data_IF_620537769332
#
_entry.id   IF_620537769332
#
_cell.length_a   1.000
_cell.length_b   1.000
_cell.length_c   1.000
_cell.angle_alpha   90.00
_cell.angle_beta   90.00
_cell.angle_gamma   90.00
#
_symmetry.space_group_name_H-M   'P 1'
#
loop_
_entity.id
_entity.type
_entity.pdbx_description
1 polymer ?
#
# COMPACT_ATOMS: atom_id res chain seq x y z
N UNK A 1 -18.52 -32.97 -19.34
CA UNK A 1 -19.25 -31.76 -19.81
C UNK A 1 -17.57 -31.30 -19.34
N UNK A 2 -17.24 -31.05 -19.70
CA UNK A 2 -15.52 -30.40 -19.73
C UNK A 2 -15.99 -29.17 -19.31
N UNK A 3 -15.04 -29.11 -17.76
CA UNK A 3 -15.30 -27.57 -17.41
C UNK A 3 -14.19 -26.36 -18.10
N UNK A 4 -15.35 -25.56 -18.39
CA UNK A 4 -14.40 -24.01 -19.14
C UNK A 4 -14.02 -23.23 -18.38
N UNK A 5 -12.47 -23.46 -18.37
CA UNK A 5 -11.76 -22.21 -17.46
C UNK A 5 -11.34 -20.89 -18.23
N UNK A 6 -11.26 -20.09 -17.84
CA UNK A 6 -10.29 -18.68 -17.87
C UNK A 6 -9.12 -18.36 -17.05
N UNK A 7 -8.36 -17.66 -17.80
CA UNK A 7 -6.92 -17.09 -16.75
C UNK A 7 -7.69 -16.33 -15.88
N UNK A 8 -6.79 -16.47 -14.88
CA UNK A 8 -7.37 -15.16 -13.29
C UNK A 8 -6.50 -13.89 -13.60
N UNK A 9 -6.64 -12.36 -13.68
CA UNK A 9 -6.64 -11.54 -13.74
C UNK A 9 -6.92 -10.67 -12.05
N UNK A 10 -5.76 -10.69 -11.12
CA UNK A 10 -6.28 -10.14 -9.92
C UNK A 10 -6.82 -8.69 -10.31
N UNK A 11 -6.39 -7.79 -11.45
CA UNK A 11 -6.83 -6.72 -11.76
C UNK A 11 -8.53 -6.42 -12.00
N UNK A 12 -9.29 -7.58 -12.39
CA UNK A 12 -10.79 -7.52 -12.56
C UNK A 12 -11.29 -7.66 -11.62
N UNK A 13 -10.85 -7.62 -10.66
CA UNK A 13 -11.37 -7.37 -8.74
C UNK A 13 -11.00 -6.73 -7.91
N UNK A 14 -9.99 -5.59 -8.35
CA UNK A 14 -9.65 -4.90 -7.45
C UNK A 14 -10.73 -3.58 -7.35
N UNK A 15 -11.61 -3.36 -7.62
CA UNK A 15 -12.68 -2.22 -7.51
C UNK A 15 -12.87 -1.51 -6.81
N UNK A 16 -12.77 -1.28 -5.61
CA UNK A 16 -13.19 -0.62 -4.42
C UNK A 16 -11.69 0.15 -3.63
N UNK A 17 -11.73 1.38 -3.03
CA UNK A 17 -10.19 1.58 -2.78
C UNK A 17 -10.12 0.39 -1.16
N UNK A 18 -10.99 -0.04 -0.99
CA UNK A 18 -10.67 -1.47 0.30
C UNK A 18 -10.36 -2.56 -0.70
N UNK A 19 -9.96 -2.84 -1.82
CA UNK A 19 -9.67 -3.79 -2.39
C UNK A 19 -8.07 -3.63 -2.48
N UNK A 20 -8.24 -2.57 -3.03
CA UNK A 20 -6.69 -2.34 -3.78
C UNK A 20 -5.79 -2.20 -2.35
N UNK A 21 -6.16 -1.57 -1.20
CA UNK A 21 -5.93 -1.39 0.26
C UNK A 21 -5.68 -2.75 0.75
N UNK A 22 -6.36 -4.15 1.03
CA UNK A 22 -6.21 -5.00 1.36
C UNK A 22 -5.31 -5.82 0.59
N UNK A 23 -5.32 -6.25 -0.75
CA UNK A 23 -4.32 -6.34 -1.85
C UNK A 23 -3.35 -5.98 -1.61
N UNK A 24 -2.54 -5.00 -1.36
CA UNK A 24 -1.76 -4.44 -1.44
C UNK A 24 -1.03 -4.57 0.00
N UNK A 25 -1.61 -4.54 1.37
CA UNK A 25 -1.11 -4.80 2.47
C UNK A 25 -1.01 -6.59 2.83
N UNK A 26 -1.61 -7.29 1.63
CA UNK A 26 -0.81 -8.35 2.01
C UNK A 26 0.46 -9.00 0.79
N UNK A 27 0.51 -8.27 -0.08
CA UNK A 27 2.01 -8.17 -0.89
C UNK A 27 2.84 -7.32 0.14
N UNK A 28 2.66 -6.86 1.11
CA UNK A 28 4.22 -6.23 1.78
C UNK A 28 4.08 -6.90 3.16
N UNK A 29 3.06 -7.43 3.28
CA UNK A 29 3.08 -9.15 4.61
C UNK A 29 4.61 -9.74 4.13
N UNK A 30 4.58 -10.07 2.88
CA UNK A 30 5.70 -11.20 2.31
C UNK A 30 6.83 -10.96 2.99
N UNK A 31 6.63 -9.29 2.31
CA UNK A 31 8.71 -8.74 2.55
C UNK A 31 9.13 -8.87 1.32
N UNK A 32 8.51 -9.36 0.14
CA UNK A 32 9.36 -9.84 -1.10
C UNK A 32 9.55 -8.65 -2.00
N UNK A 33 10.43 -8.01 -2.14
CA UNK A 33 10.12 -6.92 -3.06
C UNK A 33 9.80 -6.88 -4.73
N UNK A 34 9.61 -7.98 -5.06
CA UNK A 34 9.61 -8.91 -6.12
C UNK A 34 7.86 -8.63 -6.10
N UNK A 35 7.13 -9.20 -5.35
CA UNK A 35 6.19 -9.31 -4.97
C UNK A 35 5.45 -8.05 -4.57
N UNK A 36 5.58 -7.10 -3.89
CA UNK A 36 5.15 -5.60 -3.70
C UNK A 36 5.11 -5.10 -5.30
N UNK A 37 6.11 -5.15 -5.67
CA UNK A 37 6.53 -4.39 -7.34
C UNK A 37 5.32 -4.94 -8.24
N UNK A 38 5.27 -6.35 -8.13
CA UNK A 38 3.70 -7.25 -9.03
C UNK A 38 2.59 -6.09 -8.66
N UNK A 39 2.30 -6.30 -7.02
CA UNK A 39 1.27 -6.05 -7.02
C UNK A 39 0.78 -4.67 -6.90
N UNK A 40 1.62 -3.63 -7.14
CA UNK A 40 1.61 -1.92 -7.72
C UNK A 40 1.42 -2.63 -8.70
N UNK A 41 1.84 -2.83 -9.89
CA UNK A 41 1.54 -2.99 -11.32
C UNK A 41 0.18 -4.12 -11.17
N UNK A 42 -0.54 -4.63 -10.87
CA UNK A 42 -1.80 -4.64 -10.81
C UNK A 42 -2.80 -4.05 -10.42
N UNK A 43 -2.20 -3.42 -9.29
CA UNK A 43 -3.51 -2.72 -9.08
C UNK A 43 -3.29 -1.15 -9.58
N UNK A 44 -2.15 -1.02 -10.24
CA UNK A 44 -2.14 0.28 -11.14
C UNK A 44 -2.97 0.02 -12.43
N UNK A 45 -3.13 -1.08 -12.88
CA UNK A 45 -3.39 -1.64 -13.81
C UNK A 45 -5.12 -1.33 -13.66
N UNK A 46 -5.50 -2.01 -12.81
CA UNK A 46 -6.98 -2.06 -12.25
C UNK A 46 -7.69 -0.63 -12.33
N UNK A 47 -7.07 0.36 -11.62
CA UNK A 47 -7.11 1.71 -11.41
C UNK A 47 -7.18 2.48 -12.97
N UNK A 48 -5.93 2.06 -13.46
CA UNK A 48 -5.78 3.04 -15.32
C UNK A 48 -4.64 3.32 -15.18
N UNK A 49 -3.29 3.14 -15.83
CA UNK A 49 -2.12 2.88 -15.70
C UNK A 49 -1.70 4.86 -16.29
N UNK A 50 -2.17 4.64 -17.33
CA UNK A 50 -2.54 6.04 -17.89
C UNK A 50 -3.03 7.71 -17.05
N UNK A 51 -3.69 7.31 -15.73
CA UNK A 51 -4.05 8.15 -14.64
C UNK A 51 -3.52 7.74 -13.63
N UNK A 52 -3.00 6.88 -13.01
CA UNK A 52 -1.87 6.39 -12.26
C UNK A 52 -0.42 7.03 -12.46
N UNK A 53 0.00 7.14 -13.47
CA UNK A 53 1.47 7.81 -14.53
C UNK A 53 1.05 9.21 -14.07
N UNK A 54 0.36 9.75 -14.68
CA UNK A 54 -0.31 11.49 -14.74
C UNK A 54 0.02 11.85 -13.15
N UNK A 55 -1.15 10.90 -12.32
CA UNK A 55 -0.94 11.40 -10.66
C UNK A 55 0.57 11.30 -10.03
N UNK A 56 0.98 10.12 -10.28
CA UNK A 56 2.48 9.93 -9.69
C UNK A 56 3.69 10.90 -10.52
N UNK A 57 3.12 11.65 -11.66
CA UNK A 57 4.06 12.40 -12.46
C UNK A 57 5.68 11.82 -12.57
N UNK A 58 4.85 10.45 -13.45
CA UNK A 58 5.99 10.16 -13.99
C UNK A 58 5.68 9.17 -15.32
N UNK A 59 6.42 9.40 -16.54
CA UNK A 59 6.18 8.90 -17.89
C UNK A 59 5.41 7.67 -17.71
N UNK A 60 4.63 7.45 -18.71
CA UNK A 60 3.92 6.16 -18.88
C UNK A 60 4.78 4.78 -19.24
N UNK A 61 5.69 5.26 -19.85
CA UNK A 61 6.43 3.89 -20.32
C UNK A 61 7.79 3.66 -19.72
N UNK A 62 8.18 4.98 -18.43
CA UNK A 62 8.59 4.41 -17.23
C UNK A 62 8.12 4.13 -16.21
N UNK A 63 6.46 4.14 -15.57
CA UNK A 63 5.99 3.48 -15.16
C UNK A 63 5.87 1.45 -15.37
N UNK A 64 5.27 1.88 -16.54
CA UNK A 64 5.61 0.14 -17.25
C UNK A 64 6.33 -0.26 -17.06
N UNK A 65 8.03 -0.14 -17.11
CA UNK A 65 9.18 -0.77 -17.24
C UNK A 65 9.23 -0.86 -15.70
N UNK A 66 8.76 0.34 -15.20
CA UNK A 66 9.38 -0.23 -13.46
C UNK A 66 8.40 -0.62 -12.70
N UNK A 67 7.30 -1.47 -12.97
CA UNK A 67 6.33 -1.85 -12.22
C UNK A 67 5.80 -3.18 -13.11
N UNK A 68 6.64 -3.42 -14.53
CA UNK A 68 6.69 -4.57 -15.27
C UNK A 68 7.25 -5.46 -14.91
N UNK A 69 7.43 -7.10 -15.46
CA UNK A 69 8.21 -8.20 -15.01
C UNK A 69 9.68 -7.62 -14.88
N UNK A 70 10.28 -8.21 -13.88
CA UNK A 70 11.48 -7.75 -13.55
C UNK A 70 11.87 -6.33 -12.99
N UNK A 71 11.09 -5.56 -13.51
CA UNK A 71 11.14 -3.74 -12.79
C UNK A 71 11.56 -3.75 -11.64
N UNK A 72 12.44 -2.79 -11.56
CA UNK A 72 12.90 -2.38 -9.93
C UNK A 72 12.78 -1.12 -10.00
N UNK A 73 11.72 -0.90 -9.82
CA UNK A 73 11.21 0.69 -9.49
C UNK A 73 12.47 1.46 -8.04
N UNK A 74 12.67 2.62 -8.39
CA UNK A 74 13.39 3.53 -6.75
C UNK A 74 12.45 3.73 -5.98
N UNK A 75 12.41 3.55 -4.43
CA UNK A 75 11.94 3.52 -3.63
C UNK A 75 10.29 4.92 -4.01
N UNK A 76 11.40 6.26 -4.35
CA UNK A 76 10.90 7.55 -4.83
C UNK A 76 9.46 7.49 -5.77
N UNK A 77 9.71 6.19 -6.44
CA UNK A 77 8.74 5.92 -7.62
C UNK A 77 7.74 5.07 -7.10
N UNK A 78 7.92 4.09 -6.36
CA UNK A 78 7.08 3.01 -5.07
C UNK A 78 6.29 4.17 -4.69
N UNK A 79 6.75 5.14 -3.58
CA UNK A 79 6.04 6.02 -2.90
C UNK A 79 4.73 7.02 -4.09
N UNK A 80 5.68 7.35 -5.00
CA UNK A 80 4.84 8.22 -5.46
C UNK A 80 3.74 7.59 -6.55
N UNK A 81 3.36 6.22 -6.63
CA UNK A 81 2.54 5.42 -7.26
C UNK A 81 1.61 4.61 -5.90
N UNK A 82 2.18 4.77 -4.72
CA UNK A 82 1.28 4.47 -3.69
C UNK A 82 0.18 5.68 -3.13
N UNK A 83 0.81 6.87 -3.36
CA UNK A 83 0.17 8.04 -3.64
C UNK A 83 -1.21 8.24 -4.24
N UNK A 84 -0.54 7.72 -5.78
CA UNK A 84 -1.82 8.13 -6.97
C UNK A 84 -2.22 6.91 -6.59
N UNK A 85 -2.58 5.72 -6.17
CA UNK A 85 -2.92 4.78 -5.50
C UNK A 85 -4.40 5.25 -4.55
N UNK A 86 -3.67 6.52 -4.05
CA UNK A 86 -4.55 7.05 -2.50
C UNK A 86 -4.51 5.91 -1.29
N UNK A 87 -3.29 5.09 -1.31
CA UNK A 87 -2.36 4.56 -0.33
C UNK A 87 -1.64 5.31 0.42
N UNK A 88 -1.90 4.93 1.55
CA UNK A 88 -0.53 5.09 3.26
C UNK A 88 0.60 4.22 3.30
N UNK A 89 1.42 4.04 2.87
CA UNK A 89 1.93 3.03 3.58
C UNK A 89 2.67 3.61 5.57
N UNK A 90 2.13 2.51 6.40
CA UNK A 90 2.49 2.47 7.50
C UNK A 90 3.44 1.71 8.28
N UNK A 91 4.19 2.16 9.00
CA UNK A 91 4.96 0.82 9.90
C UNK A 91 4.20 0.42 11.28
N UNK A 92 4.19 -0.55 11.13
CA UNK A 92 4.08 -1.73 12.39
C UNK A 92 5.13 -2.21 13.03
N UNK A 93 5.03 -2.06 14.27
CA UNK A 93 5.94 -3.22 15.10
C UNK A 93 5.47 -4.64 14.79
N UNK A 94 6.35 -5.35 13.88
CA UNK A 94 6.36 -7.24 14.08
C UNK A 94 7.00 -7.32 15.20
N UNK A 95 6.52 -7.86 16.27
CA UNK A 95 7.01 -8.61 17.23
C UNK A 95 7.92 -9.86 16.57
N UNK A 96 9.17 -10.02 16.78
CA UNK A 96 10.13 -10.97 16.76
C UNK A 96 9.19 -12.45 17.23
N UNK A 97 9.66 -13.23 16.18
CA UNK A 97 9.06 -14.62 16.35
C UNK A 97 8.78 -15.28 17.42
N UNK A 98 9.78 -14.85 18.56
CA UNK A 98 9.43 -15.56 19.96
C UNK A 98 8.89 -15.08 20.84
N UNK A 99 8.23 -13.44 20.76
CA UNK A 99 7.50 -12.53 21.29
C UNK A 99 6.17 -12.36 20.55
N UNK A 100 6.35 -12.87 19.68
CA UNK A 100 4.77 -12.74 19.42
C UNK A 100 3.60 -13.54 19.80
N UNK A 101 4.34 -14.75 20.17
CA UNK A 101 3.12 -15.84 21.32
C UNK A 101 2.83 -15.18 23.05
N UNK A 102 3.68 -13.92 23.19
CA UNK A 102 3.65 -13.57 24.87
C UNK A 102 2.91 -12.18 24.58
N UNK A 103 2.48 -11.71 23.66
CA UNK A 103 2.13 -10.19 23.58
C UNK A 103 0.25 -10.35 23.01
N UNK A 104 -0.20 -9.61 24.05
CA UNK A 104 -1.99 -9.87 23.60
C UNK A 104 -2.10 -9.23 21.82
N UNK A 105 -2.78 -9.68 20.87
CA UNK A 105 -3.06 -9.31 20.20
C UNK A 105 -3.73 -8.09 20.02
N UNK A 106 -3.07 -7.31 19.54
CA UNK A 106 -3.55 -5.71 19.44
C UNK A 106 -4.30 -5.49 18.36
N UNK A 107 -6.06 -5.89 18.18
CA UNK A 107 -6.76 -5.82 16.97
C UNK A 107 -5.91 -4.47 16.26
N UNK A 108 -5.62 -4.44 15.02
CA UNK A 108 -5.08 -3.08 14.19
C UNK A 108 -5.81 -1.91 14.43
N UNK A 109 -6.66 -1.55 15.51
CA UNK A 109 -7.11 -0.24 15.42
C UNK A 109 -6.14 0.80 16.41
N UNK A 110 -5.43 1.07 14.87
CA UNK A 110 -4.63 2.60 15.54
C UNK A 110 -5.67 3.60 15.77
N UNK A 111 -6.15 3.78 16.89
CA UNK A 111 -6.92 5.15 17.27
C UNK A 111 -6.06 6.31 17.06
N UNK A 112 -5.94 6.85 15.64
CA UNK A 112 -5.85 8.26 15.07
C UNK A 112 -5.95 9.02 16.77
N UNK A 113 -5.22 9.14 17.45
CA UNK A 113 -5.55 9.98 18.68
C UNK A 113 -5.08 11.54 18.17
N UNK A 114 -6.11 12.01 17.79
CA UNK A 114 -5.75 13.69 17.47
C UNK A 114 -5.06 14.42 18.59
N UNK A 115 -3.71 14.16 18.69
CA UNK A 115 -3.12 14.92 19.85
C UNK A 115 -4.05 16.50 19.89
N UNK A 116 -4.74 16.96 20.67
CA UNK A 116 -5.47 18.42 20.89
C UNK A 116 -4.21 19.09 21.51
N UNK A 117 -3.45 20.39 20.53
CA UNK A 117 -2.74 20.81 21.34
C UNK A 117 -2.68 21.47 22.36
N UNK A 118 -1.76 21.17 23.29
CA UNK A 118 -1.48 21.58 24.91
C UNK A 118 -1.63 23.68 24.38
N UNK A 119 -2.36 23.89 24.69
CA UNK A 119 -1.70 25.51 24.99
C UNK A 119 -1.81 25.56 26.15
N UNK A 120 -0.20 25.45 26.83
CA UNK A 120 0.15 25.99 27.99
C UNK A 120 -0.23 27.53 28.40
N UNK A 121 -1.62 27.62 28.77
CA UNK A 121 -1.95 29.00 29.79
C UNK A 121 -0.64 29.23 30.83
N UNK A 122 -0.18 29.61 30.82
CA UNK A 122 1.07 29.94 31.81
C UNK A 122 0.31 31.18 32.22
N UNK A 123 0.00 31.46 33.62
CA UNK A 123 -0.99 32.55 34.01
C UNK A 123 -0.10 33.86 34.53
N UNK A 124 -0.31 34.93 33.94
CA UNK A 124 0.44 35.95 34.88
C UNK A 124 0.10 36.23 36.23
N UNK A 125 0.70 36.10 36.79
CA UNK A 125 0.06 36.96 38.17
C UNK A 125 1.75 37.42 38.86
N UNK A 126 1.37 39.58 39.15
CA UNK A 126 0.95 39.64 40.09
C UNK A 126 2.38 39.88 40.58
#
# INVERSE_FOLDING_TARGET
MPLKTTKFDAAEYLKTPEDVASFLNDAFETGAPEEIVHALGIAARARGMTEVAKLAGVGRESLYKALGEGGNPEFSTVMKVAQALGVVLTVQWRAPDPLSKLLPETDGKVLVQTSKPRTSKVRAAA
#
